data_IF_452939298756
#
_entry.id   IF_452939298756
#
_cell.length_a   1.000
_cell.length_b   1.000
_cell.length_c   1.000
_cell.angle_alpha   90.00
_cell.angle_beta   90.00
_cell.angle_gamma   90.00
#
_symmetry.space_group_name_H-M   'P 1'
#
loop_
_entity.id
_entity.type
_entity.pdbx_description
1 polymer ?
#
# COMPACT_ATOMS: atom_id res chain seq x y z
N UNK A 1 13.94 10.58 -23.80
CA UNK A 1 13.23 10.33 -22.87
C UNK A 1 14.60 9.66 -21.93
N UNK A 2 14.22 10.85 -20.89
CA UNK A 2 15.07 10.98 -19.60
C UNK A 2 14.95 9.82 -18.85
N UNK A 3 16.33 9.19 -18.62
CA UNK A 3 16.29 8.05 -17.63
C UNK A 3 15.53 8.03 -16.18
N UNK A 4 14.54 8.18 -16.03
CA UNK A 4 13.73 8.76 -14.63
C UNK A 4 14.57 7.18 -14.07
N UNK A 5 14.51 7.58 -12.50
CA UNK A 5 15.46 6.47 -11.48
C UNK A 5 14.17 6.07 -10.74
N UNK A 6 14.26 4.90 -11.25
CA UNK A 6 13.24 4.17 -9.96
C UNK A 6 12.64 5.03 -8.66
N UNK A 7 13.49 5.13 -7.74
CA UNK A 7 13.32 6.22 -6.72
C UNK A 7 12.52 7.61 -6.73
N UNK A 8 13.00 8.35 -8.16
CA UNK A 8 12.70 9.59 -8.75
C UNK A 8 11.12 9.21 -8.57
N UNK A 9 10.25 8.23 -9.11
CA UNK A 9 8.91 8.22 -9.12
C UNK A 9 8.58 7.92 -7.59
N UNK A 10 9.25 7.75 -5.95
CA UNK A 10 9.00 7.90 -5.00
C UNK A 10 8.64 9.17 -4.54
N UNK A 11 9.90 9.34 -4.99
CA UNK A 11 10.15 10.96 -4.39
C UNK A 11 9.45 12.18 -4.57
N UNK A 12 8.57 11.70 -6.04
CA UNK A 12 7.84 12.32 -6.98
C UNK A 12 6.33 12.54 -6.19
N UNK A 13 6.15 11.28 -5.40
CA UNK A 13 5.00 11.27 -5.17
C UNK A 13 4.80 11.21 -3.07
N UNK A 14 6.09 11.30 -2.57
CA UNK A 14 6.48 12.12 -1.56
C UNK A 14 6.40 14.14 -1.69
N UNK A 15 6.61 14.20 -2.78
CA UNK A 15 6.77 15.85 -2.89
C UNK A 15 5.31 16.03 -2.95
N UNK A 16 4.24 15.41 -3.76
CA UNK A 16 3.38 15.98 -4.48
C UNK A 16 2.24 15.49 -3.36
N UNK A 17 2.23 14.87 -2.08
CA UNK A 17 1.82 14.48 -0.98
C UNK A 17 2.36 15.40 0.14
N UNK A 18 3.32 16.35 -0.02
CA UNK A 18 3.89 16.77 1.25
C UNK A 18 3.28 18.35 0.63
N UNK A 19 3.14 19.04 -0.13
CA UNK A 19 2.74 20.16 -0.94
C UNK A 19 0.86 20.25 -0.88
N UNK A 20 0.22 19.34 -1.52
CA UNK A 20 -0.50 19.39 -2.19
C UNK A 20 -1.76 18.75 -1.34
N UNK A 21 -1.50 17.67 -0.32
CA UNK A 21 -2.39 16.85 -0.08
C UNK A 21 -2.82 17.52 1.49
N UNK A 22 -4.69 17.69 1.26
CA UNK A 22 -5.27 18.21 1.99
C UNK A 22 -5.11 17.47 3.82
N UNK A 23 -5.26 16.40 4.38
CA UNK A 23 -5.61 15.86 5.38
C UNK A 23 -3.78 16.28 6.09
N UNK A 24 -3.52 17.23 6.25
CA UNK A 24 -2.27 17.41 6.77
C UNK A 24 -1.39 16.15 8.02
N UNK A 25 -2.69 15.98 8.70
CA UNK A 25 -1.89 14.32 9.72
C UNK A 25 -1.59 13.01 8.58
N UNK A 26 -2.62 12.47 7.74
CA UNK A 26 -2.41 11.60 6.47
C UNK A 26 -0.36 12.64 5.76
N UNK A 27 -0.74 13.49 5.62
CA UNK A 27 0.73 13.96 5.27
C UNK A 27 1.70 13.85 6.01
N UNK A 28 1.64 14.19 7.46
CA UNK A 28 2.60 13.85 8.73
C UNK A 28 2.96 12.61 8.53
N UNK A 29 2.04 11.36 8.26
CA UNK A 29 2.30 9.89 8.17
C UNK A 29 2.96 9.58 7.08
N UNK A 30 2.58 9.88 6.04
CA UNK A 30 3.37 9.35 4.83
C UNK A 30 4.47 9.70 4.38
N UNK A 31 4.72 11.23 5.26
CA UNK A 31 5.90 11.39 4.82
C UNK A 31 6.96 10.74 5.94
N UNK A 32 6.79 10.57 7.20
CA UNK A 32 7.63 9.73 8.34
C UNK A 32 7.97 8.18 7.66
N UNK A 33 6.70 7.80 7.39
CA UNK A 33 6.77 6.61 6.48
C UNK A 33 7.75 6.41 5.43
N UNK A 34 7.95 7.63 4.44
CA UNK A 34 9.15 7.41 3.16
C UNK A 34 10.02 8.09 3.31
N UNK A 35 10.76 8.17 4.80
CA UNK A 35 11.78 9.21 5.20
C UNK A 35 13.10 8.02 4.50
N UNK A 36 13.24 6.55 4.57
CA UNK A 36 14.07 5.64 4.03
C UNK A 36 13.63 4.96 2.75
N UNK A 37 13.14 5.32 1.79
CA UNK A 37 12.51 5.01 1.00
C UNK A 37 13.63 4.67 0.16
N UNK A 38 14.80 5.40 -0.05
CA UNK A 38 15.38 5.35 -1.13
C UNK A 38 16.61 4.15 -1.01
N UNK A 39 16.74 3.70 0.49
CA UNK A 39 17.23 2.49 0.74
C UNK A 39 16.45 0.80 0.05
N UNK A 40 15.21 1.05 0.15
CA UNK A 40 14.63 -0.02 -0.59
C UNK A 40 13.93 -0.25 -1.82
N UNK A 41 15.20 0.79 -2.87
CA UNK A 41 13.97 0.97 -3.92
C UNK A 41 15.12 1.43 -5.24
N UNK A 42 15.46 0.22 -5.51
CA UNK A 42 16.86 -0.37 -6.84
C UNK A 42 16.28 -0.74 -8.18
N UNK A 43 14.91 -1.18 -8.17
CA UNK A 43 14.02 -1.54 -9.58
C UNK A 43 12.61 -1.04 -9.21
N UNK A 44 12.39 -0.76 -10.52
CA UNK A 44 10.86 -0.43 -10.40
C UNK A 44 9.51 -1.62 -10.10
N UNK A 45 9.66 -2.56 -9.54
CA UNK A 45 9.10 -3.36 -9.14
C UNK A 45 9.05 -3.44 -7.53
N UNK A 46 10.23 -3.21 -7.39
CA UNK A 46 10.44 -2.10 -5.98
C UNK A 46 9.72 -1.28 -5.82
N UNK A 47 9.60 -0.03 -6.19
CA UNK A 47 8.67 0.83 -6.47
C UNK A 47 7.06 0.24 -6.16
N UNK A 48 6.50 0.09 -7.01
CA UNK A 48 5.40 -0.89 -7.09
C UNK A 48 5.35 -1.27 -5.00
N UNK A 49 6.21 -2.50 -5.22
CA UNK A 49 5.50 -3.35 -4.19
C UNK A 49 6.31 -2.46 -2.44
N UNK A 50 6.70 -0.98 -2.59
CA UNK A 50 6.81 -0.02 -1.92
C UNK A 50 6.06 0.64 -1.27
N UNK A 51 5.16 0.80 -2.31
CA UNK A 51 3.74 1.70 -2.50
C UNK A 51 2.72 1.03 -1.58
N UNK A 52 2.90 -0.43 -2.42
CA UNK A 52 1.55 -1.56 -1.85
C UNK A 52 2.15 -1.91 -0.35
N UNK A 53 3.37 -1.88 0.17
CA UNK A 53 3.64 -2.39 1.79
C UNK A 53 3.07 -1.19 2.50
N UNK A 54 3.28 0.34 2.03
CA UNK A 54 2.77 1.60 2.51
C UNK A 54 1.45 1.45 2.50
N UNK A 55 0.78 1.30 2.45
CA UNK A 55 -1.00 1.57 1.89
C UNK A 55 -1.27 0.41 2.54
N UNK A 56 -0.83 -0.55 2.83
CA UNK A 56 -0.98 -2.11 3.96
C UNK A 56 -0.85 -1.56 5.07
N UNK A 57 0.58 -0.52 5.40
CA UNK A 57 0.16 -0.23 6.43
C UNK A 57 -0.82 0.40 7.37
N UNK A 58 -1.14 1.77 5.95
CA UNK A 58 -1.74 2.72 6.13
C UNK A 58 -3.37 1.93 7.03
N UNK A 59 -3.80 1.29 5.88
CA UNK A 59 -5.26 -0.31 6.30
C UNK A 59 -4.94 -0.47 7.57
N UNK A 60 -3.72 -0.90 7.73
CA UNK A 60 -3.87 -1.48 9.39
C UNK A 60 -4.04 -0.59 10.30
N UNK A 61 -3.54 0.50 10.07
CA UNK A 61 -3.69 1.15 11.03
C UNK A 61 -5.06 2.49 11.08
N UNK A 62 -5.56 2.32 9.86
CA UNK A 62 -7.01 3.09 9.73
C UNK A 62 -8.09 2.40 10.25
N UNK A 63 -8.08 0.64 9.90
CA UNK A 63 -8.84 -0.33 10.39
C UNK A 63 -9.50 -0.08 12.24
N UNK A 64 -8.41 0.63 12.58
CA UNK A 64 -8.95 0.44 14.05
C UNK A 64 -9.12 1.99 14.93
N UNK A 65 -9.00 2.96 14.01
CA UNK A 65 -9.44 4.29 13.97
C UNK A 65 -10.85 4.46 13.24
N UNK A 66 -11.83 4.63 14.84
CA UNK A 66 -13.18 3.80 14.59
C UNK A 66 -14.37 4.88 13.95
N UNK A 67 -13.91 6.37 13.53
CA UNK A 67 -15.23 7.45 13.43
C UNK A 67 -15.45 7.43 11.89
N UNK A 68 -14.54 6.51 10.70
CA UNK A 68 -14.46 7.50 9.25
C UNK A 68 -14.56 5.94 8.42
N UNK A 69 -14.44 5.22 8.98
CA UNK A 69 -14.34 3.89 8.00
C UNK A 69 -15.83 3.97 7.50
N UNK A 70 -15.48 3.95 6.11
CA UNK A 70 -16.83 3.34 5.49
C UNK A 70 -17.16 1.49 5.47
N UNK A 71 -18.45 1.39 6.07
CA UNK A 71 -18.94 0.12 6.37
C UNK A 71 -18.60 -0.29 4.71
N UNK A 72 -18.81 -0.13 3.86
CA UNK A 72 -18.78 -1.11 2.93
C UNK A 72 -17.16 -1.06 1.92
N UNK A 73 -16.31 0.02 2.88
CA UNK A 73 -14.99 -0.49 2.24
C UNK A 73 -13.68 -0.59 3.36
N UNK A 74 -14.05 -1.83 4.53
CA UNK A 74 -13.48 -2.30 5.44
C UNK A 74 -12.24 -2.17 5.19
N UNK A 75 -11.17 -1.23 5.93
CA UNK A 75 -9.54 -1.61 5.80
C UNK A 75 -8.97 -2.69 6.12
N UNK A 76 -8.88 -3.47 5.34
CA UNK A 76 -8.37 -4.97 6.07
C UNK A 76 -7.01 -5.16 4.84
N UNK A 77 -6.46 -5.73 4.99
CA UNK A 77 -5.01 -6.24 3.90
C UNK A 77 -5.39 -6.43 2.97
N UNK A 78 -4.60 -6.12 2.12
CA UNK A 78 -4.70 -6.17 0.25
C UNK A 78 -3.83 -6.71 -0.13
N UNK A 79 -4.13 -7.74 -1.11
CA UNK A 79 -5.09 -8.48 -1.26
C UNK A 79 -5.44 -9.55 -0.04
N UNK A 80 -6.96 -9.86 0.63
CA UNK A 80 -6.80 -10.86 0.87
C UNK A 80 -6.53 -12.08 0.11
N UNK A 81 -7.28 -13.32 0.51
CA UNK A 81 -7.49 -14.76 0.65
C UNK A 81 -8.43 -14.92 -0.93
N UNK A 82 -9.93 -14.39 -0.61
CA UNK A 82 -10.41 -14.00 -1.73
C UNK A 82 -9.65 -13.53 -3.11
N UNK A 83 -8.98 -12.63 -3.35
CA UNK A 83 -8.49 -11.75 -4.08
C UNK A 83 -7.46 -12.20 -4.62
N UNK A 84 -6.39 -13.10 -3.55
CA UNK A 84 -4.98 -13.91 -4.06
C UNK A 84 -5.07 -14.85 -3.02
N UNK A 85 -5.39 -16.30 -3.30
CA UNK A 85 -4.61 -17.11 -2.36
C UNK A 85 -3.34 -17.64 -2.36
N UNK A 86 -2.63 -17.17 -3.33
CA UNK A 86 -1.06 -17.51 -3.71
C UNK A 86 -0.20 -16.49 -3.11
N UNK A 87 -1.24 -15.39 -2.85
CA UNK A 87 -0.16 -13.92 -2.29
C UNK A 87 -0.06 -14.06 -0.87
N UNK A 88 -0.55 -14.93 -0.09
CA UNK A 88 -0.37 -15.13 1.28
C UNK A 88 0.50 -16.15 2.39
N UNK A 89 1.32 -16.49 2.58
CA UNK A 89 2.28 -17.33 3.08
C UNK A 89 1.96 -17.45 4.60
N UNK A 90 1.06 -16.70 5.31
CA UNK A 90 0.78 -17.41 6.48
C UNK A 90 -1.00 -16.15 6.91
N UNK A 91 -1.46 -16.21 7.78
CA UNK A 91 -2.64 -15.72 8.55
C UNK A 91 -2.78 -15.63 9.63
N UNK A 92 -3.29 -14.82 10.24
CA UNK A 92 -3.60 -14.69 11.63
C UNK A 92 -4.58 -15.16 12.24
N UNK A 93 -5.20 -15.02 13.21
CA UNK A 93 -6.29 -15.77 13.83
C UNK A 93 -8.05 -15.17 13.45
N UNK A 94 -8.25 -14.25 12.76
CA UNK A 94 -8.90 -13.59 12.24
C UNK A 94 -8.67 -13.66 10.51
N UNK A 95 -8.59 -14.58 9.98
CA UNK A 95 -8.06 -14.74 8.38
C UNK A 95 -7.28 -13.72 7.76
N UNK A 96 -6.55 -12.80 8.37
CA UNK A 96 -5.93 -11.43 7.92
C UNK A 96 -4.48 -11.98 7.38
N UNK A 97 -4.01 -11.72 6.42
CA UNK A 97 -2.84 -11.63 5.86
C UNK A 97 -1.92 -11.25 6.79
N UNK A 98 -0.70 -11.87 7.63
CA UNK A 98 -0.01 -11.33 8.11
C UNK A 98 1.80 -11.49 7.45
N UNK A 99 1.84 -12.63 6.36
CA UNK A 99 2.78 -12.14 5.77
C UNK A 99 2.62 -12.74 4.25
N UNK A 100 3.05 -11.90 3.40
CA UNK A 100 2.67 -12.01 1.94
C UNK A 100 4.18 -12.32 1.08
N UNK A 101 3.54 -13.72 -0.04
CA UNK A 101 4.49 -13.54 -0.87
C UNK A 101 4.71 -12.90 -2.04
N UNK A 102 5.73 -12.12 -1.99
CA UNK A 102 5.44 -10.91 -2.76
C UNK A 102 6.02 -11.55 -4.36
N UNK A 103 6.41 -12.71 -5.03
CA UNK A 103 6.58 -12.90 -5.95
C UNK A 103 5.34 -13.32 -6.52
N UNK A 104 3.95 -13.76 -5.68
CA UNK A 104 3.01 -13.73 -6.72
C UNK A 104 2.18 -13.06 -6.71
N UNK A 105 2.35 -11.73 -6.40
CA UNK A 105 1.89 -10.03 -6.29
C UNK A 105 1.74 -9.77 -7.24
N UNK A 106 0.43 -9.59 -8.34
CA UNK A 106 0.47 -9.36 -9.65
C UNK A 106 -0.80 -8.69 -9.16
N UNK A 107 -0.66 -6.91 -9.71
CA UNK A 107 -1.97 -6.15 -9.40
C UNK A 107 -2.49 -6.37 -11.09
N UNK A 108 -2.10 -6.98 -11.79
CA UNK A 108 -3.42 -6.96 -13.00
C UNK A 108 -4.29 -7.77 -13.06
N UNK A 109 -3.78 -9.09 -12.60
CA UNK A 109 -4.87 -10.57 -11.49
C UNK A 109 -5.70 -10.00 -10.53
N UNK A 110 -5.19 -9.79 -9.45
CA UNK A 110 -5.53 -9.26 -8.30
C UNK A 110 -7.08 -8.27 -8.64
N UNK A 111 -8.02 -8.88 -8.52
CA UNK A 111 -9.33 -8.37 -8.50
C UNK A 111 -9.88 -6.62 -7.84
N UNK A 112 -8.96 -6.31 -8.42
CA UNK A 112 -9.97 -4.52 -7.95
C UNK A 112 -10.96 -4.77 -7.62
N UNK A 113 -12.21 -5.12 -6.59
CA UNK A 113 -13.44 -4.58 -6.62
C UNK A 113 -13.44 -3.20 -6.24
N UNK A 114 -13.43 -2.36 -7.33
CA UNK A 114 -13.95 -1.22 -7.10
C UNK A 114 -14.98 -0.68 -7.32
N UNK A 115 -15.76 -1.58 -7.69
CA UNK A 115 -17.43 -0.99 -8.21
C UNK A 115 -18.36 -2.24 -8.36
N UNK A 116 -17.84 -3.96 -7.55
CA UNK A 116 -19.38 -4.19 -7.49
C UNK A 116 -20.33 -3.90 -6.59
N UNK A 117 -21.32 -3.08 -7.31
CA UNK A 117 -22.71 -2.37 -7.03
C UNK A 117 -23.40 -3.86 -6.91
#
# INVERSE_FOLDING_TARGET
PSNVKPFDLILSIRNFIGKFFLCQECVTHFLNMTLNAENEINSYKQCVLYLWRSHNIVNKRLRYENDSNDPNWPKIPFPNQQQCNKCIEKLDENDDALEYNENEINFISIKFNYHKK
#
